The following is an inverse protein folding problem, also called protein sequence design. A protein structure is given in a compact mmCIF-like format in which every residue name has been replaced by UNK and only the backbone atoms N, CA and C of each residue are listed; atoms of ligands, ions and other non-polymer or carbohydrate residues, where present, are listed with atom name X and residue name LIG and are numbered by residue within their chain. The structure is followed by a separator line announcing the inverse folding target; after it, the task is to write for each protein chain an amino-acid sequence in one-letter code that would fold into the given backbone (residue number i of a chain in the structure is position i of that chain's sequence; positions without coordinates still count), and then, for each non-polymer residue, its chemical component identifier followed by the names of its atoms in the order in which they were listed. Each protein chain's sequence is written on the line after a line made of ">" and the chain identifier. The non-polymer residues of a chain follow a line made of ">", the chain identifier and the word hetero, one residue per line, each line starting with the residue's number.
data_IF_715862712864
#
_entry.id   IF_715862712864
#
_cell.length_a   1.000
_cell.length_b   1.000
_cell.length_c   1.000
_cell.angle_alpha   90.00
_cell.angle_beta   90.00
_cell.angle_gamma   90.00
#
_symmetry.space_group_name_H-M   'P 1'
#
loop_
_entity.id
_entity.type
_entity.pdbx_description
1 polymer ?
#
# COMPACT_ATOMS: atom_id res chain seq x y z
N UNK A 1 11.46 3.91 1.48
CA UNK A 1 12.28 4.47 2.57
C UNK A 1 11.92 3.04 4.02
N UNK A 2 12.67 2.92 4.31
CA UNK A 2 12.72 1.61 5.58
C UNK A 2 13.91 2.79 6.17
N UNK A 3 12.82 3.15 7.76
CA UNK A 3 13.69 3.21 9.10
C UNK A 3 14.47 1.88 9.28
N UNK A 4 15.83 2.50 10.06
CA UNK A 4 16.60 2.04 10.35
C UNK A 4 17.22 1.87 11.75
N UNK A 5 17.24 3.02 11.87
CA UNK A 5 17.66 3.56 13.54
C UNK A 5 17.45 5.37 13.16
N UNK A 6 17.59 5.73 14.96
CA UNK A 6 17.11 6.99 14.92
C UNK A 6 17.34 8.16 14.09
N UNK A 7 18.56 7.71 13.57
CA UNK A 7 19.44 8.65 12.46
C UNK A 7 19.68 8.20 11.23
N UNK A 8 19.16 6.80 10.55
CA UNK A 8 19.31 6.41 9.27
C UNK A 8 18.27 5.71 8.97
N UNK A 9 17.88 5.90 7.50
CA UNK A 9 17.08 5.14 6.84
C UNK A 9 17.79 4.41 5.79
N UNK A 10 16.95 3.35 5.35
CA UNK A 10 17.61 2.86 4.18
C UNK A 10 16.22 3.25 2.79
N UNK A 11 17.30 3.44 1.75
CA UNK A 11 16.99 4.06 0.71
C UNK A 11 16.80 2.95 -0.42
N UNK A 12 15.62 2.11 -0.81
CA UNK A 12 15.72 1.27 -2.08
C UNK A 12 15.06 1.97 -3.09
N UNK A 13 15.93 1.24 -4.41
CA UNK A 13 15.29 1.86 -5.60
C UNK A 13 15.33 0.75 -6.29
N UNK A 14 14.09 0.80 -7.24
CA UNK A 14 14.29 -0.53 -8.60
C UNK A 14 13.52 0.34 -9.80
N UNK A 15 14.26 0.39 -10.79
CA UNK A 15 14.14 0.85 -12.70
C UNK A 15 13.40 -0.70 -12.95
N UNK A 16 12.24 -0.59 -13.62
CA UNK A 16 11.80 -1.91 -14.46
C UNK A 16 11.88 -1.12 -15.63
N UNK A 17 12.50 -2.35 -16.68
CA UNK A 17 11.86 -1.93 -18.57
C UNK A 17 11.03 -2.52 -18.47
N UNK A 18 10.00 -2.19 -19.55
CA UNK A 18 8.65 -3.47 -19.94
C UNK A 18 8.58 -3.39 -21.46
N UNK A 19 9.66 -2.81 -22.10
CA UNK A 19 9.92 -2.80 -23.40
C UNK A 19 10.19 -4.33 -23.75
N UNK A 20 9.37 -5.21 -24.38
CA UNK A 20 9.75 -6.55 -25.07
C UNK A 20 9.79 -7.08 -23.76
N UNK A 21 10.52 -7.25 -23.00
CA UNK A 21 10.86 -7.88 -21.90
C UNK A 21 10.80 -7.23 -20.49
N UNK A 22 10.44 -7.75 -19.73
CA UNK A 22 10.34 -7.36 -18.21
C UNK A 22 11.70 -7.57 -17.31
N UNK A 23 12.43 -6.55 -17.36
CA UNK A 23 13.79 -6.57 -16.92
C UNK A 23 14.13 -5.75 -16.31
N UNK A 24 14.80 -6.48 -15.10
CA UNK A 24 15.98 -4.74 -14.16
C UNK A 24 16.78 -4.12 -14.73
N UNK A 25 16.21 -2.65 -15.18
CA UNK A 25 17.36 -1.79 -15.48
C UNK A 25 17.98 -0.99 -15.03
N UNK A 26 18.17 -1.05 -13.51
CA UNK A 26 18.81 -0.20 -12.14
C UNK A 26 18.37 -0.66 -10.96
N UNK A 27 18.62 -1.14 -10.19
CA UNK A 27 18.65 -1.11 -8.95
C UNK A 27 19.46 -0.65 -8.05
N UNK A 28 19.17 -0.07 -6.75
CA UNK A 28 20.06 0.35 -5.63
C UNK A 28 19.46 0.23 -4.33
N UNK A 29 20.16 0.39 -3.15
CA UNK A 29 20.49 0.47 -1.93
C UNK A 29 21.27 1.19 -1.35
N UNK A 30 20.61 2.58 -0.55
CA UNK A 30 21.52 3.30 -0.13
C UNK A 30 20.87 3.58 1.92
N UNK A 31 22.02 3.61 2.78
CA UNK A 31 21.78 4.34 3.83
C UNK A 31 22.06 5.83 4.02
N UNK A 32 21.09 6.17 4.53
CA UNK A 32 20.55 7.79 3.96
C UNK A 32 20.29 8.14 5.67
N UNK A 33 20.65 9.39 5.53
CA UNK A 33 20.37 10.40 7.20
C UNK A 33 19.03 10.60 6.90
N UNK A 34 18.29 10.30 7.81
CA UNK A 34 16.88 9.95 8.24
C UNK A 34 16.36 11.48 8.11
N UNK A 35 15.14 11.26 7.06
CA UNK A 35 14.35 13.05 6.68
C UNK A 35 14.87 12.88 5.44
N UNK A 36 16.16 12.66 4.94
CA UNK A 36 16.68 13.05 3.46
C UNK A 36 16.12 12.14 2.62
N UNK A 37 15.42 12.95 1.24
CA UNK A 37 15.04 12.28 0.29
C UNK A 37 16.66 12.49 -0.67
N UNK A 38 17.44 12.85 -0.65
CA UNK A 38 18.59 13.23 -1.71
C UNK A 38 19.26 12.53 -1.07
N UNK A 39 19.71 11.59 -2.44
CA UNK A 39 20.80 10.36 -2.14
C UNK A 39 22.45 10.88 -2.11
N UNK A 40 22.04 12.35 -2.05
CA UNK A 40 23.32 13.20 -2.26
C UNK A 40 24.40 12.68 -0.67
N UNK A 41 25.48 11.87 -0.79
CA UNK A 41 25.65 11.86 0.67
C UNK A 41 25.46 10.51 1.07
N UNK A 42 24.54 9.98 0.70
CA UNK A 42 24.16 8.54 1.48
C UNK A 42 25.24 7.32 1.16
N UNK A 43 25.13 6.34 1.97
CA UNK A 43 25.96 5.53 1.93
C UNK A 43 25.50 4.05 0.92
N UNK A 44 26.30 4.24 -0.15
CA UNK A 44 25.66 3.19 -1.16
C UNK A 44 26.18 1.53 -0.94
N UNK A 45 25.08 0.79 -0.25
CA UNK A 45 24.92 -0.36 0.00
C UNK A 45 25.35 -1.15 -1.34
N UNK A 46 24.66 -1.17 -2.10
CA UNK A 46 25.06 -1.71 -3.66
C UNK A 46 24.14 -0.72 -4.77
N UNK A 47 24.63 -1.00 -5.98
CA UNK A 47 24.04 -0.35 -6.98
C UNK A 47 24.37 -1.14 -8.36
N UNK A 48 23.02 -1.43 -8.98
CA UNK A 48 23.81 -2.46 -10.53
C UNK A 48 23.99 -1.05 -12.10
N UNK A 49 25.10 -1.95 -12.95
CA UNK A 49 25.56 -1.35 -14.07
C UNK A 49 25.07 -2.11 -14.91
N UNK A 50 24.57 -1.70 -16.03
CA UNK A 50 24.35 -2.78 -17.30
C UNK A 50 26.09 -2.99 -17.91
N UNK A 51 26.02 -3.67 -18.46
CA UNK A 51 26.81 -4.03 -19.31
C UNK A 51 26.94 -3.51 -20.58
N UNK A 52 25.87 -4.34 -20.85
CA UNK A 52 24.78 -3.56 -22.52
C UNK A 52 23.53 -3.66 -22.29
N UNK A 53 22.63 -2.90 -22.70
CA UNK A 53 21.28 -3.05 -22.88
C UNK A 53 20.74 -4.16 -23.72
N UNK A 54 21.06 -4.81 -24.15
CA UNK A 54 20.50 -6.43 -24.96
C UNK A 54 20.86 -7.65 -23.66
N UNK A 55 22.11 -7.28 -22.98
CA UNK A 55 21.92 -8.40 -22.35
C UNK A 55 21.43 -9.07 -20.86
N UNK A 56 21.06 -10.55 -21.13
CA UNK A 56 20.51 -11.09 -19.83
C UNK A 56 20.66 -10.44 -18.45
N UNK A 57 21.97 -10.33 -18.07
CA UNK A 57 22.65 -10.42 -17.27
C UNK A 57 23.05 -8.59 -17.08
N UNK A 58 23.04 -8.21 -15.33
CA UNK A 58 23.33 -6.93 -14.80
C UNK A 58 24.57 -7.32 -13.56
N UNK A 59 25.31 -6.45 -13.77
CA UNK A 59 26.49 -6.29 -12.33
C UNK A 59 25.84 -5.44 -11.26
N UNK A 60 25.96 -6.04 -9.86
CA UNK A 60 25.84 -5.43 -8.72
C UNK A 60 26.99 -5.56 -7.73
N UNK A 61 27.35 -3.91 -8.18
CA UNK A 61 28.67 -3.08 -6.87
C UNK A 61 28.03 -3.11 -5.79
N UNK A 62 28.94 -4.11 -5.12
CA UNK A 62 28.40 -3.82 -3.56
C UNK A 62 29.70 -2.99 -3.06
N UNK A 63 29.41 -2.19 -2.14
CA UNK A 63 30.22 -1.11 -0.96
C UNK A 63 31.16 -2.52 0.09
N UNK A 64 32.22 -3.12 -0.29
CA UNK A 64 33.25 -3.43 0.81
C UNK A 64 34.03 -2.76 1.62
N UNK A 65 33.77 -1.58 1.47
CA UNK A 65 34.78 -0.82 2.48
C UNK A 65 36.09 -0.74 2.02
N UNK A 66 36.50 -1.60 1.42
CA UNK A 66 37.74 -1.61 0.93
C UNK A 66 38.41 -0.64 0.11
N UNK A 67 39.82 -0.40 0.53
CA UNK A 67 40.58 0.51 -0.81
C UNK A 67 40.80 0.17 -2.05
N UNK A 68 40.49 0.69 -2.97
CA UNK A 68 40.33 0.25 -4.41
C UNK A 68 38.94 0.01 -4.90
N UNK A 69 38.91 -0.84 -6.30
CA UNK A 69 37.29 -1.04 -6.50
C UNK A 69 36.40 -1.79 -6.13
N UNK A 70 35.65 -1.67 -5.99
CA UNK A 70 33.99 -2.37 -5.22
C UNK A 70 34.38 -3.71 -5.82
N UNK A 71 34.07 -4.72 -5.67
CA UNK A 71 33.31 -5.99 -6.54
C UNK A 71 32.17 -6.34 -6.84
N UNK A 72 31.88 -6.61 -8.12
CA UNK A 72 30.87 -6.65 -8.88
C UNK A 72 30.53 -8.32 -8.63
N UNK A 73 29.17 -8.55 -8.19
CA UNK A 73 28.26 -9.63 -8.46
C UNK A 73 27.25 -10.00 -9.81
N UNK A 74 27.68 -10.37 -10.65
CA UNK A 74 26.94 -11.09 -11.62
C UNK A 74 25.71 -11.64 -11.59
N UNK A 75 24.18 -10.72 -11.46
CA UNK A 75 22.50 -11.36 -11.46
C UNK A 75 21.92 -11.42 -12.93
N UNK A 76 21.30 -11.56 -12.57
CA UNK A 76 19.67 -11.64 -13.88
C UNK A 76 18.60 -10.76 -13.99
N UNK A 77 18.64 -10.01 -14.96
CA UNK A 77 17.81 -9.12 -14.78
C UNK A 77 16.13 -9.36 -14.85
N UNK A 78 16.11 -10.75 -14.86
CA UNK A 78 14.53 -11.24 -14.98
C UNK A 78 13.90 -11.09 -13.53
N UNK A 79 14.92 -11.11 -12.57
CA UNK A 79 14.70 -11.18 -10.80
C UNK A 79 14.81 -9.93 -10.43
N UNK A 80 14.55 -9.38 -9.23
CA UNK A 80 15.39 -8.41 -8.07
C UNK A 80 16.78 -9.02 -7.83
N UNK A 81 17.31 -7.78 -8.31
CA UNK A 81 18.98 -8.05 -8.09
C UNK A 81 18.90 -7.58 -6.41
N UNK A 82 17.95 -7.18 -5.73
CA UNK A 82 18.23 -7.49 -4.03
C UNK A 82 17.63 -9.19 -3.52
N UNK A 83 17.22 -9.34 -3.72
CA UNK A 83 16.63 -10.90 -4.05
C UNK A 83 18.21 -12.04 -4.13
N UNK A 84 18.35 -12.00 -5.55
CA UNK A 84 19.70 -12.58 -5.59
C UNK A 84 21.00 -12.35 -4.87
N UNK A 85 21.63 -11.06 -4.24
CA UNK A 85 22.60 -10.59 -3.72
C UNK A 85 22.27 -11.50 -2.33
N UNK A 86 20.75 -11.72 -2.00
CA UNK A 86 20.65 -12.60 -0.45
C UNK A 86 21.54 -13.73 -0.76
N UNK A 87 21.50 -14.41 -1.67
CA UNK A 87 22.29 -15.75 -1.85
C UNK A 87 23.70 -15.80 -2.05
N UNK A 88 23.91 -14.56 -3.43
CA UNK A 88 25.34 -14.31 -3.24
C UNK A 88 26.33 -13.43 -2.87
N UNK A 89 25.80 -12.75 -2.32
CA UNK A 89 27.09 -12.02 -0.97
C UNK A 89 28.01 -12.98 -0.34
N UNK A 90 28.95 -12.54 -0.51
CA UNK A 90 30.04 -13.17 0.31
C UNK A 90 29.51 -13.14 1.65
N UNK A 91 29.87 -14.30 3.32
CA UNK A 91 29.54 -13.81 4.64
C UNK A 91 31.24 -13.77 5.45
N UNK A 92 31.88 -13.13 4.71
CA UNK A 92 33.18 -13.84 5.16
C UNK A 92 33.77 -12.71 5.92
N UNK A 93 33.53 -11.39 6.14
CA UNK A 93 33.42 -10.07 6.65
C UNK A 93 32.70 -9.48 7.79
N UNK A 94 32.76 -8.95 8.50
CA UNK A 94 31.42 -7.95 9.37
C UNK A 94 30.77 -7.28 8.36
N UNK A 95 31.80 -6.67 7.38
CA UNK A 95 31.08 -5.81 6.27
C UNK A 95 29.89 -6.37 5.24
N UNK A 96 30.60 -7.56 4.90
CA UNK A 96 29.69 -8.74 4.00
C UNK A 96 27.89 -9.31 5.03
N UNK A 97 28.24 -9.47 6.17
CA UNK A 97 27.28 -9.56 7.03
C UNK A 97 26.42 -8.03 7.36
N UNK A 98 26.99 -6.91 7.73
CA UNK A 98 26.37 -5.75 7.67
C UNK A 98 25.18 -5.56 6.37
N UNK A 99 26.20 -6.12 5.30
CA UNK A 99 25.30 -5.22 3.55
C UNK A 99 24.01 -6.42 3.87
N UNK A 100 24.50 -7.75 3.96
CA UNK A 100 23.60 -9.13 4.16
C UNK A 100 22.36 -8.36 4.93
N UNK A 101 22.35 -7.95 6.32
CA UNK A 101 21.61 -7.70 7.01
C UNK A 101 20.52 -6.30 6.08
N UNK A 102 21.39 -5.65 5.73
CA UNK A 102 20.71 -4.63 5.17
C UNK A 102 19.60 -4.89 4.16
N UNK A 103 20.07 -6.00 3.52
CA UNK A 103 19.25 -6.53 2.12
C UNK A 103 17.94 -7.23 2.91
N UNK A 104 18.41 -7.98 3.72
CA UNK A 104 17.10 -9.03 4.37
C UNK A 104 15.92 -8.05 5.33
N UNK A 105 16.27 -6.88 5.39
CA UNK A 105 15.52 -6.04 6.21
C UNK A 105 14.58 -5.27 5.12
N UNK A 106 15.13 -4.98 4.05
CA UNK A 106 14.17 -4.63 2.77
C UNK A 106 13.59 -5.43 2.27
N UNK A 107 13.89 -6.86 2.07
CA UNK A 107 13.13 -7.86 1.18
C UNK A 107 11.79 -8.25 2.03
N UNK A 108 12.23 -8.28 4.06
CA UNK A 108 10.84 -8.47 4.87
C UNK A 108 10.13 -7.58 5.03
N UNK A 109 10.47 -6.03 5.03
CA UNK A 109 9.35 -5.00 4.62
C UNK A 109 8.94 -4.65 3.03
N UNK A 110 9.55 -5.68 2.53
CA UNK A 110 8.75 -5.79 1.30
C UNK A 110 7.35 -6.49 1.05
N UNK A 111 7.75 -7.71 1.61
CA UNK A 111 6.80 -9.09 1.92
C UNK A 111 5.74 -8.13 3.18
N UNK A 112 6.10 -7.42 3.39
CA UNK A 112 4.71 -7.36 4.50
C UNK A 112 3.88 -6.02 3.91
N UNK A 113 4.55 -6.00 2.44
CA UNK A 113 3.13 -4.87 1.61
C UNK A 113 2.27 -5.89 0.85
N UNK A 114 0.88 -5.91 1.42
CA UNK A 114 -0.14 -6.58 1.18
C UNK A 114 -1.49 -5.33 0.05
N UNK A 115 -1.36 -6.17 -1.39
CA UNK A 115 -1.98 -5.46 -2.52
C UNK A 115 -3.29 -6.04 -1.75
N UNK A 116 -4.40 -5.36 -2.13
CA UNK A 116 -5.88 -5.74 -1.46
C UNK A 116 -6.63 -5.06 -2.82
N UNK A 117 -7.25 -6.10 -3.89
CA UNK A 117 -8.26 -5.78 -4.49
C UNK A 117 -9.30 -6.35 -4.57
N UNK A 118 -10.71 -6.64 -3.83
CA UNK A 118 -11.73 -7.22 -3.55
C UNK A 118 -12.58 -7.72 -5.08
N UNK A 119 -12.68 -8.70 -5.36
CA UNK A 119 -13.60 -8.87 -6.51
C UNK A 119 -14.95 -9.75 -5.89
N UNK A 120 -15.85 -8.97 -5.95
CA UNK A 120 -16.99 -9.37 -5.20
C UNK A 120 -18.05 -10.63 -5.74
N UNK A 121 -17.51 -11.15 -7.24
CA UNK A 121 -17.73 -11.94 -7.78
C UNK A 121 -17.33 -13.15 -6.91
N UNK A 122 -15.82 -13.14 -7.13
CA UNK A 122 -15.12 -14.22 -6.38
C UNK A 122 -15.22 -14.59 -4.79
N UNK A 123 -15.91 -13.46 -4.19
CA UNK A 123 -16.10 -13.58 -2.65
C UNK A 123 -17.61 -14.41 -2.09
N UNK A 124 -18.23 -15.00 -2.94
CA UNK A 124 -19.23 -15.13 -3.20
C UNK A 124 -19.89 -16.65 -3.09
N UNK A 125 -18.71 -17.51 -3.63
CA UNK A 125 -18.53 -19.03 -3.15
C UNK A 125 -17.71 -19.90 -1.65
N UNK A 126 -18.35 -20.34 -2.34
CA UNK A 126 -18.01 -21.87 -0.40
C UNK A 126 -16.29 -21.97 -0.95
N UNK A 127 -16.13 -21.77 -0.16
CA UNK A 127 -14.46 -21.76 0.10
C UNK A 127 -13.88 -23.02 1.28
N UNK A 128 -12.68 -23.42 1.03
CA UNK A 128 -11.93 -24.53 1.98
C UNK A 128 -11.62 -24.06 3.42
N UNK A 129 -12.28 -24.42 4.48
CA UNK A 129 -12.28 -24.12 5.87
C UNK A 129 -10.71 -23.60 6.41
N UNK A 130 -9.62 -23.99 5.81
CA UNK A 130 -8.06 -24.05 5.89
C UNK A 130 -7.64 -22.87 5.41
N UNK A 131 -7.77 -22.15 3.92
CA UNK A 131 -7.94 -21.24 3.26
C UNK A 131 -7.65 -19.99 4.09
N UNK A 132 -7.32 -19.69 5.24
CA UNK A 132 -7.37 -18.37 6.41
C UNK A 132 -6.18 -17.61 5.56
N UNK A 133 -5.38 -17.69 4.86
CA UNK A 133 -4.50 -16.50 4.48
C UNK A 133 -5.21 -15.76 3.26
N UNK A 134 -5.38 -14.43 3.73
CA UNK A 134 -6.34 -13.90 2.96
C UNK A 134 -5.71 -13.24 1.58
N UNK A 135 -6.07 -13.70 0.47
CA UNK A 135 -5.83 -13.24 -0.87
C UNK A 135 -6.02 -11.92 -1.28
N UNK A 136 -5.68 -12.03 -2.60
CA UNK A 136 -5.43 -10.44 -2.97
C UNK A 136 -7.17 -9.90 -3.92
N UNK A 137 -7.42 -10.69 -4.06
CA UNK A 137 -8.76 -10.52 -4.85
C UNK A 137 -9.80 -11.41 -3.77
N UNK A 138 -9.50 -11.25 -2.59
CA UNK A 138 -10.43 -11.66 -1.02
C UNK A 138 -11.64 -13.05 -1.74
N UNK A 139 -11.60 -13.82 -2.66
CA UNK A 139 -11.66 -15.32 -3.03
C UNK A 139 -11.93 -15.84 -1.50
N UNK A 140 -11.09 -16.21 -0.92
CA UNK A 140 -11.55 -17.09 0.31
C UNK A 140 -11.61 -16.41 1.64
N UNK A 141 -12.47 -14.85 1.51
CA UNK A 141 -13.37 -14.14 2.62
C UNK A 141 -14.04 -15.28 3.68
N UNK A 142 -14.59 -16.31 3.00
CA UNK A 142 -15.59 -16.82 4.14
C UNK A 142 -14.58 -17.72 4.94
N UNK A 143 -13.65 -17.97 4.89
CA UNK A 143 -12.76 -18.94 5.73
C UNK A 143 -11.95 -17.95 6.68
N UNK A 144 -11.54 -16.70 6.04
CA UNK A 144 -11.00 -16.02 6.58
C UNK A 144 -11.66 -15.20 7.97
N UNK A 145 -12.84 -14.91 7.42
CA UNK A 145 -13.43 -14.11 8.45
C UNK A 145 -13.51 -14.95 9.50
N UNK A 146 -14.19 -16.37 9.75
CA UNK A 146 -14.52 -17.30 10.21
C UNK A 146 -13.35 -17.70 11.03
N UNK A 147 -12.06 -17.77 10.68
CA UNK A 147 -10.62 -17.43 11.37
C UNK A 147 -10.65 -16.15 12.31
N UNK A 148 -11.03 -15.21 11.46
CA UNK A 148 -11.23 -14.26 12.42
C UNK A 148 -12.19 -14.06 13.69
N UNK A 149 -13.58 -14.59 13.45
CA UNK A 149 -14.24 -14.50 14.54
C UNK A 149 -14.13 -15.54 15.31
N UNK A 150 -12.98 -16.75 15.30
CA UNK A 150 -12.49 -17.22 16.71
C UNK A 150 -12.01 -16.59 17.55
N UNK A 151 -11.79 -15.60 17.56
CA UNK A 151 -11.01 -14.22 18.87
C UNK A 151 -12.15 -13.60 18.83
N UNK A 152 -12.51 -13.36 19.93
CA UNK A 152 -14.05 -12.71 20.33
C UNK A 152 -14.00 -10.92 20.08
N UNK A 153 -12.45 -10.67 20.26
CA UNK A 153 -12.31 -8.97 20.44
C UNK A 153 -12.21 -8.79 18.72
N UNK A 154 -11.82 -9.62 18.12
CA UNK A 154 -11.56 -9.23 16.44
C UNK A 154 -12.98 -9.18 16.03
N UNK A 155 -13.89 -10.35 16.14
CA UNK A 155 -15.06 -10.52 16.05
C UNK A 155 -16.01 -8.99 16.58
N UNK A 156 -15.85 -8.90 17.65
CA UNK A 156 -16.62 -7.80 17.86
C UNK A 156 -15.62 -6.19 17.21
N UNK A 157 -14.55 -5.97 16.75
CA UNK A 157 -13.94 -4.81 16.46
C UNK A 157 -14.65 -4.68 14.87
N UNK A 158 -14.30 -6.54 14.27
CA UNK A 158 -15.40 -5.99 12.96
C UNK A 158 -16.89 -5.52 12.83
N UNK A 159 -17.60 -6.01 13.58
CA UNK A 159 -18.70 -5.68 13.80
C UNK A 159 -19.09 -4.50 14.16
N UNK A 160 -18.33 -4.14 15.21
CA UNK A 160 -18.17 -2.76 15.22
C UNK A 160 -18.12 -1.71 14.18
N UNK A 161 -17.24 -1.90 13.70
CA UNK A 161 -16.49 -0.83 12.22
C UNK A 161 -18.37 -0.86 11.23
N UNK A 162 -18.39 -2.57 10.53
CA UNK A 162 -19.52 -2.97 9.69
C UNK A 162 -20.63 -1.94 10.06
N UNK A 163 -20.91 -2.48 11.40
CA UNK A 163 -22.27 -1.80 11.59
C UNK A 163 -22.57 -0.20 11.89
N UNK A 164 -21.12 0.40 11.90
CA UNK A 164 -21.06 1.90 12.20
C UNK A 164 -20.99 2.57 10.36
N UNK A 165 -20.40 1.57 9.61
CA UNK A 165 -20.86 1.62 8.04
C UNK A 165 -22.60 2.92 7.70
N UNK A 166 -22.83 3.29 7.06
CA UNK A 166 -24.22 4.23 6.78
C UNK A 166 -24.42 3.24 6.04
N UNK A 167 -26.27 2.84 6.47
CA UNK A 167 -26.88 1.83 5.47
C UNK A 167 -26.98 0.39 5.40
N UNK A 168 -25.81 0.21 6.28
CA UNK A 168 -25.66 -1.03 7.03
C UNK A 168 -25.68 -1.60 8.56
N UNK A 169 -27.17 -1.95 8.65
CA UNK A 169 -27.58 -2.79 10.05
C UNK A 169 -27.32 -3.72 10.23
N UNK A 170 -26.22 -3.93 10.09
CA UNK A 170 -25.45 -5.69 10.86
C UNK A 170 -25.43 -5.87 12.08
N UNK A 171 -26.19 -6.98 12.44
CA UNK A 171 -26.36 -7.12 13.93
C UNK A 171 -24.88 -8.38 14.39
N UNK A 172 -24.87 -9.52 13.33
CA UNK A 172 -23.78 -10.30 13.35
C UNK A 172 -23.43 -10.91 12.54
N UNK A 173 -22.61 -11.83 12.34
CA UNK A 173 -21.53 -12.44 11.18
C UNK A 173 -21.80 -14.16 11.73
N UNK A 174 -22.44 -14.44 10.85
CA UNK A 174 -22.22 -16.04 11.13
C UNK A 174 -22.04 -16.99 9.73
N UNK A 175 -21.84 -18.50 9.79
CA UNK A 175 -20.94 -19.15 8.81
C UNK A 175 -21.87 -20.22 8.76
N UNK A 176 -21.95 -20.76 6.96
CA UNK A 176 -22.99 -21.63 6.83
C UNK A 176 -21.40 -22.96 6.32
N UNK A 177 -21.60 -23.73 6.63
CA UNK A 177 -21.04 -25.16 6.24
C UNK A 177 -21.04 -26.74 6.13
N UNK A 178 -20.43 -26.63 4.95
CA UNK A 178 -20.61 -27.96 4.33
C UNK A 178 -20.28 -29.17 5.00
N UNK A 179 -20.87 -30.61 4.43
CA UNK A 179 -20.41 -31.74 4.99
C UNK A 179 -19.05 -31.76 4.45
N UNK A 180 -18.52 -31.11 3.92
CA UNK A 180 -16.66 -31.23 3.02
C UNK A 180 -15.58 -29.94 3.65
N UNK A 181 -16.57 -29.80 4.64
CA UNK A 181 -15.61 -28.71 5.31
C UNK A 181 -15.34 -27.37 4.28
N UNK A 182 -16.22 -26.85 3.26
CA UNK A 182 -16.28 -25.68 2.83
C UNK A 182 -17.31 -24.82 3.94
N UNK A 183 -16.91 -23.55 3.36
CA UNK A 183 -17.56 -22.44 4.51
C UNK A 183 -18.12 -21.24 3.61
N UNK A 184 -19.33 -20.68 3.41
CA UNK A 184 -19.40 -19.42 3.04
C UNK A 184 -19.94 -18.50 4.24
N UNK A 185 -19.47 -17.08 4.24
CA UNK A 185 -20.00 -16.05 5.76
C UNK A 185 -21.55 -15.33 5.56
N UNK A 186 -22.11 -15.76 6.31
CA UNK A 186 -23.89 -15.02 6.18
C UNK A 186 -23.49 -13.80 7.40
N UNK A 187 -24.57 -13.00 6.75
CA UNK A 187 -25.17 -11.77 8.09
C UNK A 187 -26.00 -11.86 7.66
N UNK A 188 -26.26 -11.11 9.45
CA UNK A 188 -27.71 -11.03 10.16
C UNK A 188 -28.07 -9.57 10.05
N UNK A 189 -29.01 -9.12 9.30
CA UNK A 189 -29.35 -8.20 9.50
C UNK A 189 -30.00 -7.24 10.60
N UNK A 190 -30.39 -5.84 10.61
CA UNK A 190 -30.95 -5.15 12.23
C UNK A 190 -32.37 -5.46 12.08
N UNK A 191 -32.98 -4.83 10.94
CA UNK A 191 -34.78 -4.76 10.23
C UNK A 191 -35.60 -5.83 10.35
N UNK A 192 -34.81 -7.24 10.14
CA UNK A 192 -35.37 -8.14 9.95
C UNK A 192 -35.63 -8.87 11.17
N UNK A 193 -36.55 -9.22 11.62
CA UNK A 193 -37.56 -10.16 12.84
C UNK A 193 -37.24 -11.66 12.46
N UNK A 194 -36.66 -11.96 11.55
CA UNK A 194 -36.12 -13.36 11.28
C UNK A 194 -34.62 -13.80 11.91
N UNK A 195 -34.52 -14.61 11.91
CA UNK A 195 -33.38 -15.74 12.64
C UNK A 195 -32.14 -15.73 10.87
N UNK A 196 -33.02 -14.85 10.44
CA UNK A 196 -32.51 -15.48 8.42
C UNK A 196 -31.22 -14.72 8.56
N UNK A 197 -29.88 -15.85 7.95
CA UNK A 197 -28.81 -15.12 7.50
C UNK A 197 -28.97 -14.64 5.68
N UNK A 198 -28.35 -14.12 5.76
CA UNK A 198 -27.66 -13.76 4.53
C UNK A 198 -26.78 -13.95 4.11
N UNK A 199 -26.93 -15.04 3.30
CA UNK A 199 -24.98 -15.12 3.20
C UNK A 199 -24.59 -14.75 1.50
N UNK A 200 -23.62 -14.76 1.69
CA UNK A 200 -22.41 -13.72 0.83
C UNK A 200 -22.90 -13.24 -0.85
N UNK A 201 -24.01 -14.35 -1.29
CA UNK A 201 -24.49 -14.53 -2.64
C UNK A 201 -25.71 -13.55 -2.72
N UNK A 202 -26.19 -13.03 -1.54
CA UNK A 202 -27.05 -12.06 -1.41
C UNK A 202 -26.92 -10.93 -0.95
N UNK A 203 -25.40 -10.50 -0.70
CA UNK A 203 -24.87 -9.06 -0.36
C UNK A 203 -24.80 -8.48 -1.54
N UNK A 204 -24.78 -6.88 -1.37
CA UNK A 204 -24.05 -5.77 -2.62
C UNK A 204 -22.77 -6.21 -2.51
N UNK A 205 -22.12 -5.98 -3.80
CA UNK A 205 -20.62 -5.49 -3.74
C UNK A 205 -20.18 -4.90 -3.18
N UNK A 206 -20.81 -3.42 -2.16
CA UNK A 206 -20.47 -2.24 -1.20
C UNK A 206 -20.11 -3.07 -0.14
N UNK A 207 -21.17 -3.81 0.02
CA UNK A 207 -21.02 -4.31 1.60
C UNK A 207 -19.78 -5.58 1.49
N UNK A 208 -19.57 -6.40 0.24
CA UNK A 208 -18.52 -7.09 0.19
C UNK A 208 -17.03 -6.84 0.64
N UNK A 209 -16.95 -5.56 -0.09
CA UNK A 209 -15.76 -4.58 -0.53
C UNK A 209 -15.43 -4.01 1.20
N UNK A 210 -16.50 -3.23 1.55
CA UNK A 210 -16.31 -3.11 3.14
C UNK A 210 -15.95 -4.16 3.90
N UNK A 211 -16.38 -5.38 4.19
CA UNK A 211 -16.38 -6.59 5.24
C UNK A 211 -14.55 -6.47 4.04
N UNK A 212 -14.36 -6.75 3.22
CA UNK A 212 -12.97 -7.47 3.04
C UNK A 212 -12.21 -6.34 3.14
N UNK A 213 -12.30 -5.20 3.15
CA UNK A 213 -10.67 -3.98 3.69
C UNK A 213 -11.32 -4.17 5.03
N UNK A 214 -12.19 -4.46 5.84
CA UNK A 214 -11.98 -4.41 7.38
C UNK A 214 -11.33 -5.76 7.86
N UNK A 215 -11.20 -6.81 7.21
CA UNK A 215 -10.95 -8.18 7.26
C UNK A 215 -9.40 -8.29 6.85
N UNK A 216 -8.89 -7.10 6.23
CA UNK A 216 -7.66 -7.36 5.21
C UNK A 216 -6.59 -6.45 6.88
N UNK A 217 -7.29 -5.39 7.17
CA UNK A 217 -6.38 -4.71 8.08
C UNK A 217 -6.63 -5.35 9.57
N UNK A 218 -7.73 -6.22 9.67
CA UNK A 218 -7.79 -6.52 10.96
C UNK A 218 -6.98 -8.39 10.80
N UNK A 219 -6.60 -8.66 9.81
CA UNK A 219 -5.91 -10.16 9.49
C UNK A 219 -4.18 -9.81 9.30
N UNK A 220 -3.80 -8.74 8.01
CA UNK A 220 -2.04 -8.54 8.12
C UNK A 220 -1.60 -8.35 9.04
N UNK A 221 -0.53 -8.81 9.42
CA UNK A 221 0.66 -8.48 10.40
C UNK A 221 0.81 -7.29 10.54
N UNK A 222 0.84 -7.04 12.32
CA UNK A 222 1.94 -5.75 11.85
C UNK A 222 2.88 -5.09 11.57
N UNK A 223 2.59 -3.80 11.43
CA UNK A 223 3.86 -2.98 11.35
C UNK A 223 4.30 -3.49 9.61
N UNK A 224 2.76 -4.06 8.89
CA UNK A 224 2.59 -4.13 7.30
C UNK A 224 2.27 -3.01 6.73
N UNK A 225 2.26 -2.90 5.77
CA UNK A 225 1.95 -1.79 4.34
C UNK A 225 0.45 -2.42 3.34
N UNK A 226 -0.87 -1.89 3.87
CA UNK A 226 -1.59 -2.10 3.24
C UNK A 226 -2.03 -1.23 2.03
N UNK A 227 -2.18 -1.59 0.66
CA UNK A 227 -2.57 -1.21 -0.51
C UNK A 227 -3.93 -1.44 -1.11
N UNK A 228 -4.96 -0.45 -1.08
CA UNK A 228 -5.78 -0.43 -1.78
C UNK A 228 -6.14 0.17 -2.43
N UNK A 229 -6.60 -0.44 -3.68
CA UNK A 229 -6.79 0.59 -5.03
C UNK A 229 -8.78 0.46 -5.58
N UNK A 230 -8.47 2.04 -5.89
CA UNK A 230 -10.06 2.32 -5.65
C UNK A 230 -10.71 1.96 -4.96
N UNK A 231 -10.51 2.79 -3.47
CA UNK A 231 -11.52 2.22 -2.10
C UNK A 231 -12.67 2.50 -2.29
N UNK A 232 -12.99 3.49 -2.95
CA UNK A 232 -14.43 4.10 -3.62
C UNK A 232 -15.09 3.27 -4.39
N UNK A 233 -14.84 1.84 -5.58
CA UNK A 233 -14.89 1.13 -6.25
C UNK A 233 -16.33 0.63 -5.58
N UNK A 234 -17.52 0.61 -6.09
CA UNK A 234 -18.74 0.50 -5.63
C UNK A 234 -19.57 0.38 -4.27
N UNK A 235 -18.61 1.67 -3.76
CA UNK A 235 -19.38 1.72 -2.38
C UNK A 235 -20.01 3.09 -2.39
N UNK A 236 -21.07 3.52 -2.00
CA UNK A 236 -21.54 4.81 -1.38
C UNK A 236 -20.34 5.72 -0.92
N UNK A 237 -20.46 7.41 -1.46
CA UNK A 237 -19.36 7.84 -1.05
C UNK A 237 -19.38 8.18 0.70
N UNK A 238 -20.71 8.12 1.65
CA UNK A 238 -20.89 8.03 2.94
C UNK A 238 -20.39 6.63 3.32
N UNK A 239 -20.18 5.55 3.04
CA UNK A 239 -19.24 4.58 3.88
C UNK A 239 -18.38 4.71 3.50
N UNK A 240 -17.67 5.22 2.55
CA UNK A 240 -16.13 5.34 2.16
C UNK A 240 -15.37 6.36 3.00
N UNK A 241 -15.94 7.61 2.96
CA UNK A 241 -15.25 8.11 5.01
C UNK A 241 -15.41 7.68 6.00
N UNK A 242 -16.70 7.14 5.75
CA UNK A 242 -16.46 6.30 7.20
C UNK A 242 -15.62 4.97 7.86
N UNK A 243 -15.46 4.18 6.24
CA UNK A 243 -14.50 3.10 6.15
C UNK A 243 -12.65 3.65 6.52
N UNK A 244 -12.29 4.83 5.69
CA UNK A 244 -11.14 5.23 6.03
C UNK A 244 -11.06 6.05 7.39
N UNK A 245 -11.60 6.71 7.92
CA UNK A 245 -11.88 6.77 9.23
C UNK A 245 -11.41 5.92 10.06
N UNK A 246 -11.89 4.96 9.93
CA UNK A 246 -11.95 3.63 10.86
C UNK A 246 -10.49 2.63 10.59
N UNK A 247 -9.92 2.77 8.42
CA UNK A 247 -8.86 2.46 8.78
C UNK A 247 -7.85 3.35 9.08
N UNK A 248 -8.20 4.53 9.17
CA UNK A 248 -6.71 5.27 10.12
C UNK A 248 -6.58 5.02 11.35
N UNK A 249 -7.87 4.71 11.70
CA UNK A 249 -7.68 4.31 13.89
C UNK A 249 -6.89 3.03 14.04
N UNK A 250 -7.33 2.15 12.97
CA UNK A 250 -6.77 0.76 13.04
C UNK A 250 -5.28 0.70 12.51
N UNK A 251 -4.78 1.72 11.51
CA UNK A 251 -3.50 1.71 10.87
C UNK A 251 -2.69 2.21 12.14
N UNK A 252 -3.21 2.94 12.73
CA UNK A 252 -2.07 3.72 13.91
C UNK A 252 -1.92 2.78 14.88
N UNK A 253 -3.37 2.37 15.52
CA UNK A 253 -3.37 1.30 16.30
C UNK A 253 -2.38 -0.36 16.66
N UNK A 254 -2.16 -0.69 14.94
CA UNK A 254 -1.86 -1.67 14.70
C UNK A 254 -0.18 -1.19 13.90
N UNK A 255 0.27 -0.32 13.78
CA UNK A 255 1.31 0.17 13.18
C UNK A 255 1.45 -0.22 11.63
N UNK A 256 0.32 -0.14 11.24
CA UNK A 256 -0.38 -0.09 9.55
C UNK A 256 0.16 0.61 8.40
N UNK A 257 0.68 0.67 7.70
CA UNK A 257 1.26 1.79 6.62
C UNK A 257 -0.41 1.44 5.35
N UNK A 258 -1.06 2.53 5.20
CA UNK A 258 -2.38 2.61 4.27
C UNK A 258 -2.03 3.35 3.37
N UNK A 259 -1.86 2.84 1.71
CA UNK A 259 -1.91 3.63 0.66
C UNK A 259 -2.94 3.39 -0.26
N UNK A 260 -3.84 4.46 -0.18
CA UNK A 260 -5.54 4.41 -0.72
C UNK A 260 -5.20 5.14 -2.52
N UNK A 261 -5.90 4.78 -3.17
CA UNK A 261 -6.00 5.36 -4.67
C UNK A 261 -7.68 5.65 -4.85
N UNK A 262 -7.82 6.79 -4.95
CA UNK A 262 -9.36 7.36 -5.41
C UNK A 262 -9.14 8.05 -6.89
N UNK A 263 -10.45 8.21 -7.44
CA UNK A 263 -10.42 9.18 -8.59
C UNK A 263 -11.76 9.79 -7.94
N UNK A 264 -12.33 9.63 -6.85
CA UNK A 264 -13.81 9.89 -6.48
C UNK A 264 -13.22 11.87 -5.88
N UNK A 265 -13.81 12.68 -6.68
CA UNK A 265 -13.81 14.25 -6.18
C UNK A 265 -14.01 14.52 -4.53
N UNK A 266 -15.38 13.68 -4.07
CA UNK A 266 -16.15 13.89 -3.16
C UNK A 266 -15.14 13.36 -2.05
N UNK A 267 -14.12 12.50 -2.14
CA UNK A 267 -13.55 11.91 -0.78
C UNK A 267 -12.69 13.03 -0.38
N UNK A 268 -12.06 13.82 -1.40
CA UNK A 268 -11.10 14.49 -1.28
C UNK A 268 -11.45 15.67 -0.51
N UNK A 269 -12.46 16.17 -0.87
CA UNK A 269 -13.21 17.51 -0.49
C UNK A 269 -13.14 17.15 1.55
N UNK A 270 -13.25 15.86 1.88
CA UNK A 270 -13.30 15.57 2.91
C UNK A 270 -11.80 15.50 4.42
N UNK A 271 -11.00 15.92 4.07
CA UNK A 271 -9.80 15.46 4.30
C UNK A 271 -9.64 17.06 4.87
N UNK A 272 -8.99 16.52 5.95
CA UNK A 272 -8.66 17.70 7.22
C UNK A 272 -6.67 17.94 6.57
N UNK A 273 -6.73 19.22 6.97
CA UNK A 273 -5.13 19.90 6.16
C UNK A 273 -3.99 18.64 6.76
N UNK A 274 -3.77 18.30 7.86
CA UNK A 274 -2.86 16.98 8.38
C UNK A 274 -2.91 16.00 7.26
N UNK A 275 -4.08 15.57 7.22
CA UNK A 275 -3.81 14.55 5.88
C UNK A 275 -3.40 14.81 4.82
N UNK A 276 -3.53 16.62 4.26
CA UNK A 276 -2.94 16.87 3.08
C UNK A 276 -1.36 16.38 2.80
N UNK A 277 -0.18 15.94 4.03
CA UNK A 277 0.74 15.59 4.03
C UNK A 277 1.16 14.36 3.48
N UNK A 278 -0.03 13.16 3.50
CA UNK A 278 -0.08 12.03 2.99
C UNK A 278 -0.68 12.04 1.36
N UNK A 279 -1.14 13.05 1.22
CA UNK A 279 -1.75 13.33 -0.16
C UNK A 279 -0.68 13.41 -1.44
N UNK A 280 -0.93 12.38 -2.49
CA UNK A 280 -0.14 12.34 -3.75
C UNK A 280 -0.60 12.65 -5.15
N UNK A 281 -0.45 13.62 -5.95
CA UNK A 281 -1.38 13.49 -7.52
C UNK A 281 0.05 12.67 -8.04
N UNK A 282 -0.76 11.85 -9.02
CA UNK A 282 -0.41 11.28 -9.88
C UNK A 282 -1.05 12.03 -11.53
N UNK A 283 -0.37 12.06 -11.86
CA UNK A 283 -0.38 13.28 -13.40
C UNK A 283 0.10 12.45 -14.61
N UNK A 284 -0.39 12.77 -15.69
CA UNK A 284 0.47 12.65 -17.29
C UNK A 284 0.83 13.79 -17.95
N UNK A 285 2.64 13.76 -18.13
CA UNK A 285 2.94 14.59 -18.36
C UNK A 285 2.88 14.63 -20.32
N UNK A 286 2.30 15.80 -20.59
CA UNK A 286 2.03 16.48 -21.97
C UNK A 286 2.97 15.69 -23.17
N UNK A 287 4.02 16.10 -22.74
CA UNK A 287 5.29 16.28 -23.83
C UNK A 287 5.82 15.07 -23.92
N UNK A 288 5.68 14.21 -22.36
CA UNK A 288 6.85 12.77 -23.04
C UNK A 288 5.89 11.39 -22.73
N UNK A 289 3.82 11.65 -22.58
CA UNK A 289 3.36 11.11 -22.20
C UNK A 289 3.33 9.70 -21.05
N UNK A 290 4.69 10.48 -19.87
CA UNK A 290 4.89 10.07 -19.06
C UNK A 290 3.88 10.05 -17.88
N UNK A 291 3.91 9.35 -16.41
CA UNK A 291 3.13 9.54 -15.76
C UNK A 291 4.26 9.90 -14.60
N UNK A 292 3.72 11.17 -13.98
CA UNK A 292 4.59 11.58 -12.73
C UNK A 292 3.82 11.58 -11.71
N UNK A 293 4.44 11.49 -10.63
CA UNK A 293 4.01 11.66 -9.15
C UNK A 293 4.49 12.80 -8.20
N UNK A 294 3.52 13.57 -7.61
CA UNK A 294 4.03 14.83 -6.93
C UNK A 294 2.98 14.96 -5.61
N UNK A 295 3.65 15.32 -4.45
CA UNK A 295 3.05 15.16 -3.54
C UNK A 295 1.97 16.46 -3.52
N UNK A 296 1.30 16.72 -2.72
CA UNK A 296 -0.16 17.54 -3.02
C UNK A 296 0.80 18.85 -2.56
N UNK A 297 1.20 19.01 -1.63
CA UNK A 297 1.99 20.09 -0.54
C UNK A 297 3.33 20.69 -1.14
N UNK A 298 3.77 19.66 -2.46
CA UNK A 298 4.54 20.49 -3.26
C UNK A 298 4.39 21.38 -4.74
N UNK A 299 3.05 21.07 -5.10
CA UNK A 299 2.21 21.79 -5.51
C UNK A 299 2.30 23.35 -4.94
N UNK A 300 2.93 24.29 -5.84
CA UNK A 300 3.24 25.58 -6.11
C UNK A 300 1.43 26.41 -5.63
N UNK A 301 1.29 27.08 -4.90
CA UNK A 301 0.23 27.89 -4.31
C UNK A 301 -0.73 26.87 -4.20
N UNK A 302 -0.64 25.47 -3.60
CA UNK A 302 -1.84 24.48 -3.09
C UNK A 302 -2.56 25.50 -2.24
N UNK A 303 -2.34 25.98 -1.17
CA UNK A 303 -3.18 26.39 -0.82
C UNK A 303 -4.71 27.36 -1.12
N UNK A 304 -4.15 27.62 -2.72
CA UNK A 304 -5.81 28.38 -3.31
C UNK A 304 -6.53 27.50 -3.75
N UNK A 305 -6.60 26.21 -4.05
CA UNK A 305 -7.57 25.12 -4.14
C UNK A 305 -8.62 25.17 -2.76
N UNK A 306 -8.17 25.83 -1.18
CA UNK A 306 -8.95 25.54 -0.58
C UNK A 306 -9.93 26.80 -0.43
N UNK A 307 -9.19 27.65 -1.34
CA UNK A 307 -10.21 29.27 -1.47
C UNK A 307 -11.14 28.88 -2.50
N UNK A 308 -11.45 27.85 -3.36
CA UNK A 308 -12.31 27.89 -4.69
C UNK A 308 -12.95 26.14 -4.08
N UNK A 309 -12.86 25.93 -2.89
CA UNK A 309 -13.92 24.57 -2.24
C UNK A 309 -13.16 23.57 -2.03
N UNK A 310 -12.32 23.39 -2.48
CA UNK A 310 -11.22 22.39 -1.73
C UNK A 310 -10.76 21.30 -3.04
N UNK A 311 -10.35 20.72 -2.56
CA UNK A 311 -9.01 19.18 -3.40
C UNK A 311 -9.66 18.42 -4.59
N UNK A 312 -11.14 18.12 -4.50
CA UNK A 312 -11.91 17.83 -4.83
C UNK A 312 -12.62 18.67 -6.32
N UNK A 313 -13.41 19.47 -5.88
CA UNK A 313 -13.43 20.93 -6.96
C UNK A 313 -12.28 21.25 -7.65
N UNK A 314 -11.62 21.13 -6.98
CA UNK A 314 -10.08 21.32 -8.25
C UNK A 314 -9.43 20.79 -8.51
N UNK A 315 -10.00 19.37 -8.14
CA UNK A 315 -10.32 17.88 -9.38
C UNK A 315 -10.71 17.98 -10.71
N UNK A 316 -12.29 18.72 -10.56
CA UNK A 316 -13.30 18.73 -11.55
C UNK A 316 -13.17 20.10 -12.34
N UNK A 317 -12.51 20.95 -11.87
CA UNK A 317 -12.61 21.87 -12.72
C UNK A 317 -10.89 22.28 -13.47
N UNK A 318 -10.17 21.23 -13.71
CA UNK A 318 -9.31 21.11 -14.00
C UNK A 318 -7.94 21.98 -13.18
N UNK A 319 -8.38 23.03 -12.34
CA UNK A 319 -7.73 24.07 -11.77
C UNK A 319 -6.22 23.27 -10.85
N UNK A 320 -6.07 21.85 -10.36
CA UNK A 320 -5.34 21.90 -10.17
C UNK A 320 -4.24 21.06 -11.08
N UNK A 321 -4.84 20.76 -12.46
CA UNK A 321 -3.60 20.60 -13.52
C UNK A 321 -3.21 21.79 -13.68
N UNK A 322 -3.37 22.59 -13.84
CA UNK A 322 -2.73 24.57 -14.32
C UNK A 322 -1.89 24.57 -12.68
N UNK A 323 -2.10 24.41 -11.68
CA UNK A 323 -1.13 24.55 -10.83
C UNK A 323 0.37 23.53 -11.03
N UNK A 324 -0.32 22.34 -11.52
CA UNK A 324 0.96 21.05 -11.33
C UNK A 324 1.95 22.12 -12.53
N UNK A 325 1.41 22.80 -13.85
CA UNK A 325 2.06 23.08 -14.72
C UNK A 325 2.77 24.30 -14.64
N UNK A 326 2.79 24.75 -13.18
CA UNK A 326 3.06 25.77 -12.95
C UNK A 326 4.67 25.54 -12.38
N UNK A 327 5.99 26.03 -12.95
CA UNK A 327 6.99 25.97 -11.80
C UNK A 327 6.70 25.90 -10.59
N UNK A 328 7.81 25.20 -9.80
CA UNK A 328 7.76 25.32 -8.38
C UNK A 328 9.52 26.46 -8.29
N UNK A 329 8.58 27.05 -7.05
CA UNK A 329 10.29 27.72 -6.44
C UNK A 329 10.18 26.66 -4.92
N UNK A 330 11.69 27.27 -4.36
CA UNK A 330 11.60 26.09 -3.40
C UNK A 330 10.79 26.18 -1.94
N UNK A 331 10.59 25.60 -1.61
CA UNK A 331 9.51 24.85 -0.75
C UNK A 331 9.97 26.07 0.83
N UNK A 332 8.88 26.07 1.06
CA UNK A 332 8.68 26.48 2.67
C UNK A 332 7.66 26.49 3.54
N UNK A 333 7.57 25.44 4.24
CA UNK A 333 6.41 24.80 5.02
C UNK A 333 6.56 25.22 6.49
N UNK A 334 6.76 26.55 6.62
CA UNK A 334 6.67 27.27 8.19
C UNK A 334 5.58 27.81 8.30
N UNK A 335 4.57 27.62 7.42
CA UNK A 335 3.49 27.57 7.95
C UNK A 335 2.17 26.92 8.22
N UNK A 336 3.05 25.51 8.48
CA UNK A 336 2.35 24.19 9.17
C UNK A 336 2.17 24.69 10.35
N UNK A 337 3.42 25.25 11.13
CA UNK A 337 3.89 25.40 12.41
C UNK A 337 2.92 26.42 13.33
N UNK A 338 1.98 26.69 12.88
CA UNK A 338 0.97 27.83 13.07
C UNK A 338 -0.73 27.63 13.19
N UNK A 339 -0.68 25.79 12.98
CA UNK A 339 -1.66 25.44 12.88
C UNK A 339 -1.95 23.93 13.67
#
# INVERSE_FOLDING_TARGET
>A
MIDLDEKYDLYYYIKISTNKKVWVEEEALYKVVNGKTELAGGEKIFKTKLRTKESGDIQAEYNDKKAGRNPDILCMRVSSVLAQLRTKLPQNTDRDRECLGYIELVLENLKKIFILNPVPSDMRDYVRITDTDLKENCENISAVLRHLCEDSEKKKELLKIVSDLPENEIKDIGFITTQLDDVIFALREKYINSSELFDAKKLSDGTLRCIAIVAAILTIPEGSTLVIEEIDNGIHASRVQALIKNLSLLGEKRKIDIILTTHNPVLLNGYKKQQLLGVSVVYRENEKGTSKFIPFVDIRNYPQVFVRGGLGEAMLDESLLNLIKCPSEKKDYSWMEDF
#
